data_IF_998915716924
#
_entry.id   IF_998915716924
#
_cell.length_a   1.000
_cell.length_b   1.000
_cell.length_c   1.000
_cell.angle_alpha   90.00
_cell.angle_beta   90.00
_cell.angle_gamma   90.00
#
_symmetry.space_group_name_H-M   'P 1'
#
loop_
_entity.id
_entity.type
_entity.pdbx_description
1 polymer ?
#
# COMPACT_ATOMS: atom_id res chain seq x y z
N UNK A 1 -36.39 -32.36 -30.50
CA UNK A 1 -35.30 -31.93 -29.80
C UNK A 1 -35.15 -31.03 -28.72
N UNK A 2 -35.03 -30.65 -27.47
CA UNK A 2 -35.13 -29.21 -26.50
C UNK A 2 -33.74 -29.04 -26.49
N UNK A 3 -33.59 -27.70 -26.68
CA UNK A 3 -32.22 -27.28 -26.49
C UNK A 3 -31.61 -27.39 -25.13
N UNK A 4 -30.54 -27.58 -24.56
CA UNK A 4 -29.81 -27.36 -23.10
C UNK A 4 -29.82 -26.41 -23.16
N UNK A 5 -29.43 -25.80 -21.86
CA UNK A 5 -29.55 -23.93 -21.53
C UNK A 5 -27.49 -24.65 -21.08
N UNK A 6 -27.03 -23.68 -21.06
CA UNK A 6 -25.63 -23.60 -21.29
C UNK A 6 -24.80 -23.34 -19.67
N UNK A 7 -25.91 -22.66 -18.83
CA UNK A 7 -26.03 -22.15 -17.43
C UNK A 7 -26.46 -23.57 -16.32
N UNK A 8 -25.70 -24.05 -16.35
CA UNK A 8 -25.57 -24.79 -14.31
C UNK A 8 -24.95 -23.99 -13.81
N UNK A 9 -25.30 -23.30 -12.84
CA UNK A 9 -24.82 -22.86 -11.81
C UNK A 9 -23.96 -24.28 -10.58
N UNK A 10 -22.74 -23.92 -10.42
CA UNK A 10 -21.60 -25.11 -9.69
C UNK A 10 -22.23 -24.79 -8.64
N UNK A 11 -22.81 -25.55 -7.68
CA UNK A 11 -22.46 -25.50 -6.30
C UNK A 11 -21.72 -24.52 -5.24
N UNK A 12 -22.15 -23.70 -4.31
CA UNK A 12 -21.55 -22.65 -4.00
C UNK A 12 -20.41 -23.72 -3.13
N UNK A 13 -19.32 -23.99 -2.88
CA UNK A 13 -17.97 -24.00 -1.97
C UNK A 13 -18.45 -24.45 -0.63
N UNK A 14 -18.69 -24.97 0.30
CA UNK A 14 -18.90 -24.84 1.61
C UNK A 14 -17.53 -23.93 2.23
N UNK A 15 -18.14 -22.79 2.64
CA UNK A 15 -17.05 -22.09 3.60
C UNK A 15 -16.67 -22.66 4.95
N UNK A 16 -15.81 -23.47 4.81
CA UNK A 16 -15.25 -24.07 5.81
C UNK A 16 -14.78 -23.10 6.79
N UNK A 17 -14.96 -23.20 8.34
CA UNK A 17 -14.76 -22.32 9.29
C UNK A 17 -12.94 -21.90 9.24
N UNK A 18 -12.84 -21.02 9.05
CA UNK A 18 -11.07 -19.93 9.08
C UNK A 18 -11.64 -18.87 10.15
N UNK A 19 -12.23 -18.79 10.50
CA UNK A 19 -12.47 -17.41 11.27
C UNK A 19 -12.66 -17.29 12.91
N UNK A 20 -11.91 -18.52 13.25
CA UNK A 20 -11.37 -18.30 14.40
C UNK A 20 -9.65 -18.02 14.86
N UNK A 21 -9.26 -18.30 13.87
CA UNK A 21 -7.22 -18.27 14.04
C UNK A 21 -7.30 -16.64 13.63
N UNK A 22 -7.31 -16.23 12.67
CA UNK A 22 -7.27 -14.40 12.20
C UNK A 22 -7.47 -13.92 13.00
N UNK A 23 -7.47 -13.98 14.94
CA UNK A 23 -8.41 -13.26 15.88
C UNK A 23 -6.71 -12.37 16.08
N UNK A 24 -6.79 -10.77 15.54
CA UNK A 24 -6.08 -9.42 15.85
C UNK A 24 -5.14 -9.69 14.94
N UNK A 25 -5.23 -9.29 13.85
CA UNK A 25 -4.50 -9.13 12.36
C UNK A 25 -5.21 -7.86 11.85
N UNK A 26 -4.12 -6.44 12.15
CA UNK A 26 -3.92 -5.27 11.99
C UNK A 26 -3.42 -4.67 10.33
N UNK A 27 -4.31 -3.91 9.72
CA UNK A 27 -3.62 -3.61 8.12
C UNK A 27 -2.98 -2.32 8.66
N UNK A 28 -2.18 -2.08 7.82
CA UNK A 28 -1.18 -0.81 7.32
C UNK A 28 -0.73 -0.57 6.28
N UNK A 29 -1.32 0.64 5.89
CA UNK A 29 -0.64 1.11 4.29
C UNK A 29 0.63 1.36 4.71
N UNK A 30 1.37 1.14 4.30
CA UNK A 30 3.29 1.32 4.24
C UNK A 30 3.18 2.27 2.85
N UNK A 31 3.19 3.56 3.26
CA UNK A 31 3.30 5.00 1.75
C UNK A 31 4.60 5.13 1.78
N UNK A 32 5.16 5.12 0.18
CA UNK A 32 6.60 5.27 0.13
C UNK A 32 6.34 6.84 -0.99
N UNK A 33 6.91 7.49 -0.27
CA UNK A 33 7.21 8.95 -1.31
C UNK A 33 8.16 9.25 -1.42
N UNK A 34 8.54 10.39 -2.27
CA UNK A 34 9.90 11.25 -3.14
C UNK A 34 9.68 12.28 -2.35
N UNK A 35 10.71 12.50 -2.34
CA UNK A 35 11.03 13.88 -1.37
C UNK A 35 12.50 14.76 -1.73
N UNK A 36 13.24 15.55 -1.68
CA UNK A 36 14.28 16.16 -2.11
C UNK A 36 15.33 15.08 -1.19
N UNK A 37 15.28 14.84 -0.37
CA UNK A 37 16.70 14.24 0.13
C UNK A 37 16.39 12.55 -0.41
N UNK A 38 15.14 12.27 -0.66
CA UNK A 38 15.29 10.74 -1.17
C UNK A 38 15.44 11.02 -2.61
N UNK A 39 15.38 12.11 -3.38
CA UNK A 39 15.79 12.18 -5.11
C UNK A 39 17.27 12.27 -4.74
N UNK A 40 17.62 13.09 -3.72
CA UNK A 40 19.16 12.94 -4.10
C UNK A 40 20.10 11.84 -3.70
N UNK A 41 19.25 11.40 -2.62
CA UNK A 41 20.11 9.71 -2.74
C UNK A 41 20.31 8.96 -3.58
N UNK A 42 19.04 8.83 -4.08
CA UNK A 42 19.05 7.71 -5.26
C UNK A 42 19.69 8.55 -6.60
N UNK A 43 20.06 9.44 -7.04
CA UNK A 43 20.78 10.44 -7.49
C UNK A 43 22.26 10.49 -7.36
N UNK A 44 22.38 9.88 -6.24
CA UNK A 44 23.94 10.08 -5.59
C UNK A 44 24.81 8.48 -6.21
N UNK A 45 23.67 7.47 -6.12
CA UNK A 45 24.04 5.86 -6.42
C UNK A 45 24.70 5.60 -7.92
N UNK A 46 25.73 5.20 -7.97
CA UNK A 46 25.87 3.96 -9.37
C UNK A 46 24.19 3.63 -9.60
N UNK A 47 24.84 3.08 -11.12
CA UNK A 47 23.77 2.04 -11.88
C UNK A 47 23.63 0.93 -11.28
N UNK A 48 24.60 0.08 -10.39
CA UNK A 48 24.50 -0.93 -9.91
C UNK A 48 24.06 -0.96 -8.70
N UNK A 49 24.04 0.52 -7.52
CA UNK A 49 23.58 0.27 -6.06
C UNK A 49 22.15 0.26 -6.70
N UNK A 50 21.83 1.59 -7.07
CA UNK A 50 20.53 2.11 -8.07
C UNK A 50 19.81 0.35 -8.40
N UNK A 51 20.12 -0.03 -9.09
CA UNK A 51 19.30 -1.11 -8.97
C UNK A 51 19.40 -2.22 -7.85
N UNK A 52 20.60 -2.74 -7.26
CA UNK A 52 20.33 -3.33 -6.11
C UNK A 52 19.22 -2.91 -5.16
N UNK A 53 18.91 -1.13 -4.97
CA UNK A 53 18.14 -0.84 -4.02
C UNK A 53 16.70 -0.89 -4.76
N UNK A 54 16.44 -0.66 -6.01
CA UNK A 54 15.45 -0.98 -6.46
C UNK A 54 15.29 -2.41 -6.65
N UNK A 55 15.57 -3.37 -6.65
CA UNK A 55 15.65 -4.82 -6.11
C UNK A 55 14.70 -5.21 -4.71
N UNK A 56 15.33 -4.11 -3.94
CA UNK A 56 14.45 -4.54 -2.44
C UNK A 56 12.67 -4.56 -2.81
N UNK A 57 12.72 -3.86 -3.30
CA UNK A 57 11.26 -3.53 -3.72
C UNK A 57 10.31 -4.59 -3.82
N UNK A 58 11.11 -5.41 -5.22
CA UNK A 58 10.46 -6.70 -5.32
C UNK A 58 11.14 -8.03 -4.44
N UNK A 59 12.25 -7.86 -3.68
CA UNK A 59 12.49 -9.38 -2.79
C UNK A 59 11.28 -9.24 -1.51
N UNK A 60 11.31 -7.74 -0.90
CA UNK A 60 9.99 -7.63 -0.27
C UNK A 60 8.81 -7.87 -0.64
N UNK A 61 8.37 -8.01 -1.27
CA UNK A 61 6.68 -7.93 -2.42
C UNK A 61 6.76 -9.90 -2.39
N UNK A 62 7.61 -10.16 -2.35
CA UNK A 62 8.13 -11.69 -2.90
C UNK A 62 7.80 -12.37 -1.60
N UNK A 63 8.61 -11.82 -0.67
CA UNK A 63 8.75 -12.30 1.02
C UNK A 63 7.02 -11.74 1.02
N UNK A 64 6.79 -11.08 1.34
CA UNK A 64 5.34 -11.26 2.32
C UNK A 64 4.42 -11.60 1.47
N UNK A 65 4.19 -11.84 0.28
CA UNK A 65 3.00 -12.80 -0.67
C UNK A 65 3.67 -14.04 -0.17
N UNK A 66 4.68 -14.59 -0.04
CA UNK A 66 5.29 -16.29 0.65
C UNK A 66 4.70 -16.30 1.97
N UNK A 67 4.67 -14.94 3.12
CA UNK A 67 4.10 -15.54 4.50
C UNK A 67 2.82 -15.10 4.59
N UNK A 68 1.87 -14.67 3.41
CA UNK A 68 1.13 -14.03 3.30
C UNK A 68 0.58 -12.89 4.02
N UNK A 69 1.05 -12.09 4.42
CA UNK A 69 1.35 -11.00 5.02
C UNK A 69 0.72 -9.52 4.03
N UNK A 70 0.94 -9.85 2.47
CA UNK A 70 0.48 -8.92 1.55
C UNK A 70 -0.74 -8.56 1.05
N UNK A 71 -1.62 -7.59 1.20
CA UNK A 71 -2.75 -7.22 0.74
C UNK A 71 -2.89 -7.17 -0.60
N UNK A 72 -1.99 -6.08 -0.48
CA UNK A 72 -1.90 -5.45 -2.20
C UNK A 72 -0.40 -3.88 -1.82
N UNK A 73 0.08 -4.21 -3.24
CA UNK A 73 1.13 -3.51 -4.08
C UNK A 73 1.15 -2.42 -5.10
N UNK A 74 1.27 -1.35 -5.21
CA UNK A 74 1.48 -0.79 -6.29
C UNK A 74 2.49 0.58 -6.50
N UNK A 75 3.59 0.40 -7.38
CA UNK A 75 3.99 1.77 -7.96
C UNK A 75 2.75 2.76 -8.29
N UNK A 76 3.24 3.95 -7.65
CA UNK A 76 1.70 4.99 -8.63
C UNK A 76 3.31 5.88 -9.36
N UNK A 77 2.34 6.63 -10.22
CA UNK A 77 3.12 8.08 -10.58
C UNK A 77 2.99 9.23 -9.95
N UNK A 78 4.32 9.22 -9.52
CA UNK A 78 4.66 10.79 -8.67
C UNK A 78 4.01 12.35 -9.79
N UNK A 79 4.13 11.74 -10.71
CA UNK A 79 4.20 13.26 -11.79
C UNK A 79 2.53 13.54 -12.09
N UNK A 80 1.87 13.11 -11.50
CA UNK A 80 0.12 12.88 -12.22
C UNK A 80 -0.89 12.85 -10.32
N UNK A 81 -0.51 13.42 -9.68
CA UNK A 81 -1.32 13.86 -8.54
C UNK A 81 -1.85 15.17 -8.46
N UNK A 82 -3.64 14.81 -8.46
CA UNK A 82 -4.59 16.10 -8.08
C UNK A 82 -5.04 15.90 -6.97
N UNK A 83 -5.76 17.38 -6.66
CA UNK A 83 -6.32 16.94 -5.00
C UNK A 83 -7.82 17.79 -5.92
N UNK A 84 -8.63 17.10 -5.79
CA UNK A 84 -9.99 17.06 -6.27
C UNK A 84 -11.47 17.78 -4.95
N UNK A 85 -11.68 18.71 -5.28
CA UNK A 85 -12.74 19.08 -4.41
C UNK A 85 -14.19 19.34 -4.73
N UNK A 86 -14.98 19.31 -3.85
CA UNK A 86 -16.28 19.83 -4.00
C UNK A 86 -16.71 21.12 -4.07
N UNK A 87 -17.09 21.58 -5.73
CA UNK A 87 -17.58 22.90 -5.84
C UNK A 87 -18.86 23.12 -5.80
N UNK A 88 -19.42 23.94 -5.75
CA UNK A 88 -20.84 24.78 -6.05
C UNK A 88 -21.28 24.04 -7.50
N UNK A 89 -20.32 24.10 -8.15
CA UNK A 89 -20.54 24.16 -9.54
C UNK A 89 -19.82 23.00 -10.21
N UNK A 90 -19.56 21.61 -9.85
CA UNK A 90 -19.05 20.13 -9.89
C UNK A 90 -17.63 20.64 -9.04
N UNK A 91 -16.93 19.49 -9.36
CA UNK A 91 -16.16 19.12 -8.70
C UNK A 91 -14.70 19.97 -9.09
N UNK A 92 -13.67 20.68 -8.59
CA UNK A 92 -13.12 21.49 -9.26
C UNK A 92 -11.25 20.84 -8.88
N UNK A 93 -10.47 20.53 -9.31
CA UNK A 93 -9.54 19.60 -10.08
C UNK A 93 -8.32 20.36 -9.76
N UNK A 94 -7.35 20.31 -9.08
CA UNK A 94 -6.01 21.03 -8.84
C UNK A 94 -4.92 19.95 -8.56
N UNK A 95 -3.70 20.38 -9.26
CA UNK A 95 -2.68 19.81 -9.38
C UNK A 95 -2.05 19.53 -7.82
N UNK A 96 -2.05 18.54 -7.18
CA UNK A 96 -1.32 18.32 -6.06
C UNK A 96 0.25 19.39 -5.92
N UNK A 97 0.37 19.68 -4.73
CA UNK A 97 1.54 20.23 -4.69
C UNK A 97 2.64 19.73 -5.14
N UNK A 98 3.46 20.41 -6.19
CA UNK A 98 5.06 19.79 -6.96
C UNK A 98 5.57 20.68 -6.53
N UNK A 99 6.94 20.05 -5.91
CA UNK A 99 7.91 20.73 -5.55
C UNK A 99 8.77 19.78 -4.60
N UNK A 100 9.03 21.03 -3.79
CA UNK A 100 9.59 20.53 -2.42
C UNK A 100 8.65 20.23 -1.46
N UNK A 101 7.43 19.73 -1.75
CA UNK A 101 6.33 18.55 -1.25
C UNK A 101 6.75 17.14 -1.29
N UNK A 102 6.04 16.31 -0.61
CA UNK A 102 6.33 15.06 -0.36
C UNK A 102 4.73 14.10 -1.34
N UNK A 103 5.16 13.20 -2.53
CA UNK A 103 4.85 12.92 -3.37
C UNK A 103 4.86 11.69 -3.31
N UNK A 104 3.72 11.20 -3.41
CA UNK A 104 3.36 9.63 -3.35
C UNK A 104 4.03 8.76 -4.38
N UNK A 105 4.50 7.82 -4.29
CA UNK A 105 5.23 7.02 -5.08
C UNK A 105 5.28 5.72 -5.31
N UNK A 106 5.16 5.42 -4.31
CA UNK A 106 4.21 3.64 -3.95
C UNK A 106 3.63 3.13 -2.47
N UNK A 107 2.73 2.19 -2.73
CA UNK A 107 2.22 1.68 -1.35
C UNK A 107 2.71 0.25 -1.01
N UNK A 108 2.69 -0.05 -0.39
CA UNK A 108 2.32 -2.04 0.36
C UNK A 108 0.87 -1.67 1.33
N UNK A 109 0.15 -2.21 1.08
CA UNK A 109 -0.96 -2.13 2.19
C UNK A 109 -0.45 -4.06 2.65
N UNK A 110 -0.58 -3.90 4.12
CA UNK A 110 -0.46 -5.41 4.66
C UNK A 110 -1.35 -5.79 5.74
N UNK A 111 -1.57 -6.86 6.03
CA UNK A 111 -2.05 -7.46 7.05
C UNK A 111 -1.16 -8.41 8.35
N UNK A 112 -1.26 -7.39 9.46
CA UNK A 112 0.01 -8.13 9.95
C UNK A 112 0.08 -8.03 11.45
N UNK A 113 0.55 -8.70 11.91
CA UNK A 113 -0.02 -9.20 13.95
C UNK A 113 0.08 -7.56 14.96
N UNK A 114 0.77 -6.86 14.31
CA UNK A 114 0.25 -5.37 15.10
C UNK A 114 1.46 -4.45 14.37
N UNK A 115 2.18 -2.85 14.99
CA UNK A 115 2.35 -1.99 14.41
C UNK A 115 3.79 -2.43 14.45
N UNK A 116 4.49 -3.11 15.38
CA UNK A 116 5.70 -3.17 15.55
C UNK A 116 6.16 -4.22 14.29
N UNK A 117 5.74 -5.54 13.93
CA UNK A 117 5.66 -5.87 12.78
C UNK A 117 5.63 -4.92 11.25
N UNK A 118 4.61 -4.36 11.42
CA UNK A 118 4.70 -3.37 10.07
C UNK A 118 5.84 -2.45 10.24
N UNK A 119 6.30 -2.06 11.20
CA UNK A 119 7.87 -0.98 11.16
C UNK A 119 8.47 -1.80 10.88
N UNK A 120 8.80 -3.44 11.43
CA UNK A 120 9.75 -3.76 10.43
C UNK A 120 10.01 -3.93 8.98
N UNK A 121 8.71 -3.96 8.75
CA UNK A 121 8.54 -4.31 6.99
C UNK A 121 9.25 -2.80 6.30
N UNK A 122 8.59 -1.85 7.20
CA UNK A 122 9.10 -0.74 6.21
C UNK A 122 10.11 -0.11 6.65
N UNK A 123 11.13 -0.50 7.52
CA UNK A 123 12.69 -0.28 7.69
C UNK A 123 13.33 -1.18 6.57
N UNK A 124 12.65 -2.39 5.95
CA UNK A 124 13.27 -3.06 4.69
C UNK A 124 13.40 -1.82 2.92
N UNK A 125 12.91 -0.53 3.26
CA UNK A 125 12.84 0.12 2.01
C UNK A 125 13.86 0.59 2.12
N UNK A 126 14.08 1.20 0.53
CA UNK A 126 15.50 2.36 0.94
C UNK A 126 15.44 3.84 1.55
N UNK A 127 14.15 3.89 1.35
CA UNK A 127 13.84 5.42 2.04
C UNK A 127 13.52 5.44 3.53
N UNK A 128 13.79 4.34 3.79
CA UNK A 128 13.91 4.25 6.05
C UNK A 128 15.32 4.30 5.75
N UNK A 129 16.16 4.27 4.99
CA UNK A 129 18.03 4.38 5.45
C UNK A 129 18.17 6.01 4.97
N UNK A 130 17.64 6.57 4.13
CA UNK A 130 17.81 7.85 3.97
C UNK A 130 17.26 9.24 5.12
N UNK A 131 18.60 10.10 5.34
CA UNK A 131 17.92 10.85 6.26
C UNK A 131 17.38 11.77 5.84
N UNK A 132 16.38 12.20 6.93
CA UNK A 132 14.79 13.31 6.66
C UNK A 132 13.92 12.54 5.23
N UNK A 133 14.53 11.08 5.03
CA UNK A 133 13.87 10.13 4.55
C UNK A 133 12.04 9.51 5.75
N UNK A 134 12.07 8.18 4.95
CA UNK A 134 11.01 7.72 5.77
C UNK A 134 10.28 6.44 5.33
N UNK A 135 9.34 5.69 5.45
CA UNK A 135 8.08 4.89 4.69
C UNK A 135 7.07 5.26 5.96
N UNK A 136 5.77 6.12 5.54
CA UNK A 136 4.86 6.41 6.56
C UNK A 136 3.85 5.46 6.69
N UNK A 137 3.41 5.14 8.16
CA UNK A 137 2.92 3.87 8.62
C UNK A 137 1.81 4.54 8.57
N UNK A 138 0.44 3.84 8.19
CA UNK A 138 -0.73 4.69 8.56
C UNK A 138 -1.58 3.03 8.74
N UNK A 139 -2.65 2.87 10.01
CA UNK A 139 -3.28 2.08 10.16
C UNK A 139 -4.82 2.08 9.82
N UNK A 140 -4.75 0.88 8.87
CA UNK A 140 -6.49 1.05 8.49
C UNK A 140 -8.02 1.26 9.71
N UNK A 141 -8.48 1.40 9.11
CA UNK A 141 -9.54 1.69 10.18
C UNK A 141 -10.53 -0.14 9.98
N UNK A 142 -11.09 -0.52 11.74
CA UNK A 142 -12.18 -1.13 11.42
C UNK A 142 -13.23 -0.80 11.50
N UNK A 143 -14.34 -1.87 11.32
CA UNK A 143 -15.44 -0.90 11.36
C UNK A 143 -16.04 -0.82 13.23
N UNK A 144 -14.99 -1.62 14.15
CA UNK A 144 -15.04 -1.15 15.39
C UNK A 144 -14.65 0.18 15.64
N UNK A 145 -13.88 0.53 15.07
CA UNK A 145 -13.16 2.01 14.61
C UNK A 145 -14.29 2.91 14.51
N UNK A 146 -14.76 2.84 13.40
CA UNK A 146 -16.00 3.66 12.87
C UNK A 146 -17.30 3.94 13.74
N UNK A 147 -17.80 2.42 14.44
CA UNK A 147 -18.28 2.66 14.93
C UNK A 147 -18.41 3.03 16.69
N UNK A 148 -17.61 3.26 16.83
CA UNK A 148 -16.90 4.52 18.24
C UNK A 148 -16.43 5.56 17.90
N UNK A 149 -16.51 5.47 16.90
CA UNK A 149 -15.60 7.34 16.46
C UNK A 149 -17.35 8.03 16.03
N UNK A 150 -18.65 6.91 15.71
CA UNK A 150 -19.66 7.89 15.40
C UNK A 150 -21.31 7.87 16.64
N UNK A 151 -20.43 7.23 18.06
CA UNK A 151 -21.24 7.08 18.73
C UNK A 151 -21.15 7.87 19.89
#
# INVERSE_FOLDING_TARGET
>A
MPRRSPWRRAPARPHTSETTEREASMKYLLLITANPAINAHFAALSDEERQREFQLYWDIESDLEASGELVDSKAVDGDTQFVVTRGTDGPTVTEAPAGDAEVVTGYYLVDVVDQARAAEIAARFPEAAVDGGGIRLTRVWTQDDFDAAMS
#
